data_IF_580301286703
#
_entry.id   IF_580301286703
#
_cell.length_a   1.000
_cell.length_b   1.000
_cell.length_c   1.000
_cell.angle_alpha   90.00
_cell.angle_beta   90.00
_cell.angle_gamma   90.00
#
_symmetry.space_group_name_H-M   'P 1'
#
loop_
_entity.id
_entity.type
_entity.pdbx_description
1 polymer ?
#
# COMPACT_ATOMS: atom_id res chain seq x y z
N UNK A 1 -66.20 -59.91 -23.50
CA UNK A 1 -64.92 -60.10 -21.91
C UNK A 1 -63.48 -59.70 -22.38
N UNK A 2 -62.91 -60.45 -23.81
CA UNK A 2 -61.71 -60.59 -24.11
C UNK A 2 -60.91 -58.59 -24.59
N UNK A 3 -61.89 -58.27 -25.02
CA UNK A 3 -61.59 -57.34 -25.56
C UNK A 3 -61.23 -55.77 -24.70
N UNK A 4 -62.17 -55.77 -23.70
CA UNK A 4 -62.49 -54.74 -22.50
C UNK A 4 -61.35 -55.45 -21.58
N UNK A 5 -60.99 -56.16 -21.32
CA UNK A 5 -59.88 -56.44 -20.53
C UNK A 5 -58.13 -56.20 -21.24
N UNK A 6 -57.65 -56.37 -22.58
CA UNK A 6 -57.03 -56.07 -23.10
C UNK A 6 -56.72 -54.45 -23.26
N UNK A 7 -58.09 -53.64 -22.85
CA UNK A 7 -57.64 -51.89 -23.16
C UNK A 7 -57.57 -51.62 -21.42
N UNK A 8 -58.01 -52.51 -21.12
CA UNK A 8 -57.44 -52.37 -19.11
C UNK A 8 -56.34 -52.23 -18.94
N UNK A 9 -56.00 -53.30 -19.61
CA UNK A 9 -54.21 -53.83 -19.21
C UNK A 9 -53.43 -52.74 -19.86
N UNK A 10 -53.87 -52.38 -21.08
CA UNK A 10 -53.34 -51.19 -21.87
C UNK A 10 -53.36 -49.59 -21.13
N UNK A 11 -54.28 -49.39 -20.61
CA UNK A 11 -54.68 -48.35 -19.45
C UNK A 11 -53.64 -48.06 -18.37
N UNK A 12 -53.64 -49.26 -17.72
CA UNK A 12 -52.56 -49.39 -16.78
C UNK A 12 -50.97 -49.64 -16.63
N UNK A 13 -50.96 -50.02 -18.21
CA UNK A 13 -49.64 -50.13 -18.29
C UNK A 13 -49.13 -48.14 -18.89
N UNK A 14 -50.41 -47.50 -19.68
CA UNK A 14 -50.06 -46.32 -19.84
C UNK A 14 -50.20 -45.48 -18.81
N UNK A 15 -51.10 -45.74 -17.57
CA UNK A 15 -51.06 -45.31 -15.92
C UNK A 15 -49.68 -45.04 -15.66
N UNK A 16 -49.11 -46.54 -15.55
CA UNK A 16 -47.76 -46.86 -15.35
C UNK A 16 -46.48 -46.12 -15.75
N UNK A 17 -46.75 -45.85 -16.83
CA UNK A 17 -45.54 -45.27 -18.09
C UNK A 17 -45.56 -43.39 -17.72
N UNK A 18 -46.84 -42.67 -17.35
CA UNK A 18 -46.84 -41.41 -17.10
C UNK A 18 -46.41 -41.43 -15.58
N UNK A 19 -46.66 -41.98 -15.02
CA UNK A 19 -46.55 -42.09 -13.48
C UNK A 19 -44.58 -42.75 -13.29
N UNK A 20 -44.27 -42.89 -14.01
CA UNK A 20 -42.70 -43.19 -14.17
C UNK A 20 -42.06 -42.02 -15.03
N UNK A 21 -43.16 -41.18 -15.68
CA UNK A 21 -42.09 -39.97 -16.47
C UNK A 21 -42.77 -38.92 -15.47
N UNK A 22 -43.72 -38.92 -15.31
CA UNK A 22 -44.02 -37.22 -13.90
C UNK A 22 -42.64 -37.94 -12.65
N UNK A 23 -42.55 -39.11 -12.08
CA UNK A 23 -41.40 -39.03 -11.40
C UNK A 23 -39.80 -38.54 -11.93
N UNK A 24 -39.57 -39.05 -12.66
CA UNK A 24 -38.31 -38.42 -13.61
C UNK A 24 -38.44 -37.13 -13.92
N UNK A 25 -39.65 -36.36 -14.60
CA UNK A 25 -39.40 -34.77 -14.29
C UNK A 25 -39.45 -34.32 -13.01
N UNK A 26 -39.91 -34.78 -11.96
CA UNK A 26 -39.84 -34.38 -10.86
C UNK A 26 -38.74 -34.19 -10.46
N UNK A 27 -37.63 -35.27 -10.48
CA UNK A 27 -36.13 -35.32 -10.09
C UNK A 27 -35.45 -34.63 -11.17
N UNK A 28 -35.60 -34.39 -12.21
CA UNK A 28 -34.75 -33.66 -12.76
C UNK A 28 -34.76 -31.84 -12.74
N UNK A 29 -36.43 -31.42 -12.53
CA UNK A 29 -36.64 -30.28 -11.53
C UNK A 29 -36.00 -30.33 -10.41
N UNK A 30 -35.92 -31.32 -9.62
CA UNK A 30 -35.63 -30.98 -8.23
C UNK A 30 -33.63 -30.71 -8.24
N UNK A 31 -33.39 -31.26 -9.18
CA UNK A 31 -31.62 -31.12 -9.86
C UNK A 31 -31.29 -29.89 -10.20
N UNK A 32 -32.67 -29.58 -10.91
CA UNK A 32 -32.41 -28.11 -11.86
C UNK A 32 -32.61 -26.95 -10.51
N UNK A 33 -33.43 -26.86 -9.84
CA UNK A 33 -33.41 -25.76 -8.28
C UNK A 33 -32.08 -26.13 -7.68
N UNK A 34 -31.30 -26.89 -7.53
CA UNK A 34 -30.22 -26.63 -6.45
C UNK A 34 -29.02 -26.73 -7.37
N UNK A 35 -29.22 -26.74 -8.74
CA UNK A 35 -28.00 -25.86 -9.71
C UNK A 35 -28.33 -24.47 -9.81
N UNK A 36 -30.09 -24.28 -9.59
CA UNK A 36 -30.27 -22.95 -9.57
C UNK A 36 -29.36 -22.20 -8.43
N UNK A 37 -29.73 -22.55 -7.70
CA UNK A 37 -29.42 -22.28 -5.97
C UNK A 37 -27.78 -22.37 -6.17
N UNK A 38 -27.24 -23.04 -6.34
CA UNK A 38 -25.77 -23.12 -6.25
C UNK A 38 -25.37 -22.04 -7.09
N UNK A 39 -25.55 -21.66 -8.52
CA UNK A 39 -25.72 -20.17 -9.52
C UNK A 39 -25.39 -19.30 -8.73
N UNK A 40 -26.84 -19.15 -8.16
CA UNK A 40 -27.33 -17.87 -7.26
C UNK A 40 -26.46 -17.71 -6.10
N UNK A 41 -25.86 -18.59 -5.23
CA UNK A 41 -24.84 -18.16 -4.28
C UNK A 41 -23.24 -17.96 -4.99
N UNK A 42 -23.01 -18.46 -5.92
CA UNK A 42 -21.81 -18.02 -7.12
C UNK A 42 -21.80 -16.34 -7.38
N UNK A 43 -23.22 -16.09 -7.81
CA UNK A 43 -23.13 -14.98 -8.46
C UNK A 43 -23.06 -13.91 -7.55
N UNK A 44 -23.50 -13.60 -5.74
CA UNK A 44 -23.62 -13.35 -5.01
C UNK A 44 -22.43 -13.04 -4.75
N UNK A 45 -21.35 -14.42 -4.37
CA UNK A 45 -20.11 -14.56 -4.30
C UNK A 45 -19.47 -13.56 -5.12
N UNK A 46 -19.72 -13.44 -6.45
CA UNK A 46 -18.80 -12.84 -7.53
C UNK A 46 -19.18 -10.88 -7.17
N UNK A 47 -20.10 -10.69 -7.18
CA UNK A 47 -20.69 -9.54 -6.69
C UNK A 47 -20.31 -9.13 -5.40
N UNK A 48 -19.92 -9.39 -4.22
CA UNK A 48 -19.38 -9.02 -3.24
C UNK A 48 -17.74 -8.57 -3.69
N UNK A 49 -17.08 -9.96 -4.35
CA UNK A 49 -16.26 -9.93 -4.22
C UNK A 49 -15.66 -8.45 -5.36
N UNK A 50 -16.42 -8.07 -6.23
CA UNK A 50 -16.50 -6.79 -7.38
C UNK A 50 -16.88 -6.01 -6.34
N UNK A 51 -17.63 -5.85 -5.44
CA UNK A 51 -17.59 -4.45 -4.84
C UNK A 51 -16.45 -4.10 -4.02
N UNK A 52 -15.86 -5.46 -3.39
CA UNK A 52 -15.07 -5.05 -2.51
C UNK A 52 -13.35 -4.75 -3.19
N UNK A 53 -13.32 -5.20 -4.60
CA UNK A 53 -12.22 -4.97 -5.59
C UNK A 53 -12.65 -3.78 -5.56
N UNK A 54 -14.01 -2.94 -6.20
CA UNK A 54 -13.92 -1.63 -6.62
C UNK A 54 -13.59 -0.70 -5.50
N UNK A 55 -13.49 -1.07 -4.24
CA UNK A 55 -13.66 -0.23 -2.67
C UNK A 55 -11.82 -0.11 -2.45
N UNK A 56 -11.37 -1.12 -2.92
CA UNK A 56 -9.78 -1.12 -2.83
C UNK A 56 -9.25 -0.27 -3.98
N UNK A 57 -9.89 -0.52 -4.94
CA UNK A 57 -9.38 0.54 -6.55
C UNK A 57 -9.56 2.12 -5.65
N UNK A 58 -10.47 2.37 -5.24
CA UNK A 58 -10.82 3.88 -4.63
C UNK A 58 -9.81 4.25 -3.84
N UNK A 59 -9.54 3.02 -2.73
CA UNK A 59 -8.50 3.48 -2.19
C UNK A 59 -7.60 3.92 -2.37
N UNK A 60 -6.75 2.82 -3.16
CA UNK A 60 -5.62 3.60 -4.09
C UNK A 60 -5.18 4.28 -5.26
N UNK A 61 -6.95 4.33 -5.48
CA UNK A 61 -6.60 6.41 -6.17
C UNK A 61 -6.70 7.65 -5.38
N UNK A 62 -7.73 7.13 -4.12
CA UNK A 62 -6.99 8.45 -3.69
C UNK A 62 -5.82 8.45 -3.04
N UNK A 63 -5.22 7.58 -2.36
CA UNK A 63 -3.34 7.31 -1.67
C UNK A 63 -2.63 7.90 -2.89
N UNK A 64 -2.48 7.48 -4.14
CA UNK A 64 -2.27 7.98 -5.20
C UNK A 64 -1.92 9.50 -5.27
N UNK A 65 -3.42 10.08 -5.17
CA UNK A 65 -3.63 11.62 -5.10
C UNK A 65 -3.25 12.74 -4.24
N UNK A 66 -3.17 11.91 -2.83
CA UNK A 66 -2.47 12.16 -1.59
C UNK A 66 -0.76 12.31 -1.98
N UNK A 67 0.16 10.89 -2.87
CA UNK A 67 1.68 10.91 -2.72
C UNK A 67 2.04 12.41 -4.11
N UNK A 68 0.74 11.86 -5.12
CA UNK A 68 1.03 13.09 -6.25
C UNK A 68 1.31 14.84 -5.63
N UNK A 69 -0.21 14.94 -5.00
CA UNK A 69 -0.14 16.13 -4.01
C UNK A 69 1.23 16.35 -3.74
N UNK A 70 1.82 15.51 -2.43
CA UNK A 70 3.19 15.53 -1.61
C UNK A 70 4.08 15.92 -2.61
N UNK A 71 4.35 15.07 -3.60
CA UNK A 71 5.19 15.19 -4.82
C UNK A 71 5.47 16.30 -5.49
N UNK A 72 4.13 17.05 -5.44
CA UNK A 72 4.21 18.35 -6.38
C UNK A 72 4.14 19.34 -5.32
N UNK A 73 3.92 19.60 -3.93
CA UNK A 73 4.42 19.97 -3.05
C UNK A 73 6.04 20.09 -2.65
N UNK A 74 6.98 19.37 -3.09
CA UNK A 74 8.66 18.86 -3.21
C UNK A 74 8.88 19.35 -4.22
N UNK A 75 8.04 19.61 -5.13
CA UNK A 75 9.07 19.73 -6.47
C UNK A 75 9.05 21.56 -6.69
N UNK A 76 7.68 22.18 -5.91
CA UNK A 76 7.75 23.37 -5.32
C UNK A 76 8.63 24.08 -4.78
N UNK A 77 8.84 23.52 -3.67
CA UNK A 77 10.09 24.13 -2.63
C UNK A 77 11.29 23.52 -3.30
N UNK A 78 12.05 22.74 -3.91
CA UNK A 78 13.24 23.03 -4.90
C UNK A 78 13.22 24.03 -5.68
N UNK A 79 11.66 23.82 -6.71
CA UNK A 79 12.14 25.22 -7.04
C UNK A 79 12.57 26.83 -6.86
N UNK A 80 11.72 26.81 -5.42
CA UNK A 80 12.05 28.45 -4.44
C UNK A 80 13.55 27.93 -4.73
N UNK A 81 13.77 26.89 -3.77
CA UNK A 81 15.54 27.21 -3.07
C UNK A 81 16.14 27.17 -4.84
N UNK A 82 16.16 27.01 -5.72
CA UNK A 82 16.64 27.11 -7.35
C UNK A 82 16.51 28.52 -7.38
N UNK A 83 15.86 28.80 -7.34
CA UNK A 83 15.06 30.61 -7.60
C UNK A 83 15.77 31.69 -6.89
N UNK A 84 16.18 31.32 -5.75
CA UNK A 84 16.86 32.42 -4.86
C UNK A 84 18.33 31.82 -4.84
N UNK A 85 18.93 30.99 -5.40
CA UNK A 85 20.15 31.63 -5.74
C UNK A 85 20.04 32.56 -6.83
N UNK A 86 20.15 34.23 -6.90
CA UNK A 86 20.90 35.04 -7.80
C UNK A 86 22.24 34.49 -8.59
N UNK A 87 21.95 34.54 -9.81
CA UNK A 87 23.71 34.52 -10.33
C UNK A 87 23.83 35.92 -10.03
N UNK A 88 25.11 35.79 -8.62
CA UNK A 88 25.51 37.32 -8.46
C UNK A 88 25.88 37.67 -9.72
N UNK A 89 24.94 38.83 -10.42
CA UNK A 89 25.56 39.66 -11.28
C UNK A 89 27.29 40.45 -11.21
N UNK A 90 28.11 40.36 -12.71
CA UNK A 90 29.18 40.77 -12.08
C UNK A 90 29.44 42.40 -11.69
N UNK A 91 29.64 42.37 -10.23
CA UNK A 91 29.78 43.88 -9.94
C UNK A 91 31.39 43.06 -9.89
N UNK A 92 32.35 43.86 -10.06
CA UNK A 92 33.76 44.12 -9.71
C UNK A 92 34.23 43.77 -8.45
N UNK A 93 34.86 42.65 -7.84
CA UNK A 93 35.25 41.93 -7.23
C UNK A 93 36.36 41.28 -7.83
N UNK A 94 37.78 42.11 -7.41
CA UNK A 94 38.74 41.57 -7.93
C UNK A 94 38.61 40.04 -6.67
N UNK A 95 38.24 39.05 -7.54
CA UNK A 95 38.38 38.10 -6.55
C UNK A 95 39.34 37.18 -7.40
N UNK A 96 40.44 37.61 -6.65
CA UNK A 96 41.59 36.91 -7.23
C UNK A 96 41.02 34.74 -6.34
N UNK A 97 41.08 34.14 -7.59
CA UNK A 97 40.55 32.78 -7.21
C UNK A 97 40.77 32.12 -6.06
N UNK A 98 40.60 32.27 -4.92
CA UNK A 98 40.69 31.70 -3.79
C UNK A 98 40.84 30.59 -3.68
N UNK A 99 41.97 30.00 -3.80
CA UNK A 99 42.57 28.64 -4.82
C UNK A 99 41.84 27.66 -3.57
N UNK A 100 40.89 26.97 -4.15
CA UNK A 100 40.64 25.68 -3.36
C UNK A 100 41.63 25.10 -3.30
N UNK A 101 42.78 24.68 -3.12
CA UNK A 101 43.44 23.97 -2.75
C UNK A 101 43.83 23.48 -1.26
N UNK A 102 43.03 23.99 -0.50
CA UNK A 102 43.01 23.28 0.86
C UNK A 102 41.76 23.29 1.61
N UNK A 103 40.94 22.60 0.50
CA UNK A 103 40.39 21.39 1.59
C UNK A 103 40.94 20.09 1.61
N UNK A 104 41.25 19.60 3.03
CA UNK A 104 42.50 18.15 3.18
C UNK A 104 41.59 17.40 2.36
N UNK A 105 41.99 16.59 1.29
CA UNK A 105 41.53 15.66 0.47
C UNK A 105 41.26 14.35 1.35
N UNK A 106 39.72 14.13 1.28
CA UNK A 106 38.71 13.37 2.43
C UNK A 106 39.07 11.75 2.01
N UNK A 107 40.52 11.70 1.43
CA UNK A 107 40.94 9.79 1.20
C UNK A 107 41.64 9.68 2.72
N UNK A 108 42.48 10.72 3.52
CA UNK A 108 42.91 10.41 4.82
C UNK A 108 42.38 10.38 6.03
N UNK A 109 40.85 9.90 6.23
CA UNK A 109 39.94 10.31 7.42
C UNK A 109 40.81 8.46 7.87
N UNK A 110 41.00 8.33 9.19
CA UNK A 110 41.48 7.00 9.58
C UNK A 110 39.92 6.66 10.23
N UNK A 111 39.78 5.26 9.70
CA UNK A 111 38.57 4.06 9.66
C UNK A 111 38.12 4.20 11.28
N UNK A 112 39.33 4.62 12.23
CA UNK A 112 38.99 4.59 13.76
C UNK A 112 38.39 6.00 14.33
N UNK A 113 38.78 6.70 13.40
CA UNK A 113 38.43 8.60 13.57
C UNK A 113 36.43 8.35 13.00
N UNK A 114 36.59 7.89 11.64
CA UNK A 114 35.03 7.92 10.83
C UNK A 114 34.60 7.12 12.70
N UNK A 115 34.65 6.04 12.60
CA UNK A 115 33.71 5.09 13.98
C UNK A 115 33.66 6.16 14.86
N UNK A 116 34.61 6.95 15.63
CA UNK A 116 34.45 7.49 16.72
C UNK A 116 33.29 8.81 16.58
N UNK A 117 33.38 9.30 15.29
CA UNK A 117 32.47 10.25 14.72
C UNK A 117 31.14 9.92 14.92
N UNK A 118 30.93 8.55 14.36
CA UNK A 118 29.40 7.97 13.93
C UNK A 118 29.04 7.86 15.58
N UNK A 119 29.87 6.75 16.12
CA UNK A 119 29.64 7.25 17.75
C UNK A 119 28.95 8.31 18.74
N UNK A 120 29.99 9.36 18.27
CA UNK A 120 29.81 10.54 18.84
C UNK A 120 28.22 11.02 18.76
N UNK A 121 28.06 10.74 17.53
CA UNK A 121 26.48 11.23 16.57
C UNK A 121 25.56 10.16 16.86
N UNK A 122 25.58 8.98 17.15
CA UNK A 122 24.42 8.52 17.66
C UNK A 122 24.02 8.60 19.39
N UNK A 123 25.24 9.45 20.24
CA UNK A 123 25.35 9.45 21.51
C UNK A 123 24.37 10.93 21.68
N UNK A 124 24.72 11.56 20.46
CA UNK A 124 24.25 12.99 20.53
C UNK A 124 22.78 12.73 20.27
N UNK A 125 22.23 11.94 19.36
CA UNK A 125 20.95 11.40 18.91
C UNK A 125 20.15 10.80 20.02
N UNK A 126 20.62 10.13 21.14
CA UNK A 126 20.25 8.99 22.20
C UNK A 126 19.94 10.16 23.29
N UNK A 127 21.16 11.02 23.81
CA UNK A 127 20.68 12.51 24.72
C UNK A 127 19.73 13.46 24.23
N UNK A 128 19.49 14.01 22.85
CA UNK A 128 18.40 14.62 22.38
C UNK A 128 17.05 14.02 22.59
N UNK A 129 16.68 12.47 22.34
CA UNK A 129 15.70 11.87 22.54
C UNK A 129 15.42 11.65 24.10
N UNK A 130 16.22 11.66 24.80
CA UNK A 130 16.27 11.91 26.62
C UNK A 130 15.72 13.19 26.75
N UNK A 131 16.32 14.21 26.39
CA UNK A 131 15.90 15.62 26.87
C UNK A 131 14.48 16.01 26.18
N UNK A 132 14.22 15.38 24.61
CA UNK A 132 12.92 15.88 24.67
C UNK A 132 12.21 15.42 25.36
N UNK A 133 11.91 13.70 25.82
CA UNK A 133 10.90 13.44 26.90
C UNK A 133 11.29 14.18 28.08
N UNK A 134 12.21 14.47 29.11
CA UNK A 134 12.82 14.90 30.21
C UNK A 134 12.12 16.00 30.53
N UNK A 135 12.22 16.79 29.23
CA UNK A 135 12.52 18.37 29.36
C UNK A 135 13.23 19.33 30.40
N UNK A 136 13.84 18.75 30.90
CA UNK A 136 14.84 19.31 32.30
C UNK A 136 16.39 19.96 31.84
N UNK A 137 16.43 21.15 32.92
CA UNK A 137 17.37 21.38 32.30
C UNK A 137 18.79 21.50 31.84
N UNK A 138 18.98 19.52 32.90
CA UNK A 138 20.18 19.36 33.28
C UNK A 138 20.51 17.82 31.91
N UNK A 139 19.19 17.63 31.59
CA UNK A 139 19.12 16.98 29.74
C UNK A 139 19.41 17.58 28.87
N UNK A 140 18.75 18.88 28.58
CA UNK A 140 18.79 20.08 27.59
C UNK A 140 20.88 20.59 28.08
N UNK A 141 21.26 20.83 29.17
CA UNK A 141 22.10 20.94 29.14
C UNK A 141 23.42 19.44 29.12
N UNK A 142 23.38 18.46 28.86
CA UNK A 142 23.45 17.30 28.53
C UNK A 142 23.53 17.30 26.59
N UNK A 143 22.57 17.31 26.34
CA UNK A 143 22.35 17.49 24.99
C UNK A 143 23.22 18.48 23.84
N UNK A 144 23.36 20.05 25.00
CA UNK A 144 24.02 20.82 24.30
C UNK A 144 25.52 20.25 24.52
N UNK A 145 26.27 20.01 25.54
CA UNK A 145 27.83 19.16 25.58
C UNK A 145 28.14 17.95 24.23
N UNK A 146 27.01 17.33 24.60
CA UNK A 146 27.35 16.48 23.42
C UNK A 146 27.28 16.92 22.06
N UNK A 147 25.96 18.05 21.34
CA UNK A 147 26.81 18.84 20.49
C UNK A 147 28.32 19.25 20.47
N UNK A 148 28.84 19.76 21.26
CA UNK A 148 29.96 20.18 21.01
C UNK A 148 31.33 19.46 20.47
N UNK A 149 30.73 17.65 20.79
CA UNK A 149 31.47 16.80 20.80
C UNK A 149 31.64 16.35 19.21
N UNK A 150 30.55 17.16 18.50
CA UNK A 150 30.78 17.34 17.24
C UNK A 150 30.87 18.31 15.93
N UNK A 151 31.71 18.87 16.89
CA UNK A 151 32.10 20.37 16.48
C UNK A 151 34.07 20.40 16.52
#
# INVERSE_FOLDING_TARGET
MTSMNAKFEELKHQAADKDSLIKSTQLQLSDAKIKLADKQTALEKLQWEAMTSNKKVEKLHEDLGSVQGEISSFLSLFEGLTKNHPTMSAEDYDVTPYHLNHLPHTDDWDEAEMQKMEEAREAYVAIVAAAKEKQDKDSIAAAATARLHLQ
#
